data_IF_914806250033
#
_entry.id   IF_914806250033
#
_cell.length_a   1.000
_cell.length_b   1.000
_cell.length_c   1.000
_cell.angle_alpha   90.00
_cell.angle_beta   90.00
_cell.angle_gamma   90.00
#
_symmetry.space_group_name_H-M   'P 1'
#
loop_
_entity.id
_entity.type
_entity.pdbx_description
1 polymer ?
#
# COMPACT_ATOMS: atom_id res chain seq x y z
N UNK A 1 -41.98 30.32 -68.95
CA UNK A 1 -40.45 30.47 -68.65
C UNK A 1 -40.47 30.36 -67.30
N UNK A 2 -40.80 31.70 -66.52
CA UNK A 2 -40.48 31.68 -64.79
C UNK A 2 -41.11 31.15 -63.93
N UNK A 3 -42.02 30.20 -64.48
CA UNK A 3 -42.65 28.90 -63.35
C UNK A 3 -41.35 27.73 -63.32
N UNK A 4 -40.58 27.46 -63.91
CA UNK A 4 -39.54 26.21 -63.85
C UNK A 4 -38.09 26.86 -63.49
N UNK A 5 -38.30 28.03 -63.25
CA UNK A 5 -37.14 28.81 -62.19
C UNK A 5 -37.70 28.97 -60.76
N UNK A 6 -38.76 28.98 -60.34
CA UNK A 6 -39.44 28.68 -58.86
C UNK A 6 -39.63 27.73 -58.55
N UNK A 7 -39.26 26.41 -59.21
CA UNK A 7 -39.87 25.27 -58.71
C UNK A 7 -37.95 24.77 -58.62
N UNK A 8 -37.25 25.07 -59.27
CA UNK A 8 -36.34 24.54 -59.23
C UNK A 8 -35.33 25.12 -57.76
N UNK A 9 -36.01 26.57 -57.08
CA UNK A 9 -35.27 27.29 -55.96
C UNK A 9 -35.69 26.85 -54.81
N UNK A 10 -37.11 26.35 -54.83
CA UNK A 10 -37.98 26.03 -54.01
C UNK A 10 -36.94 24.15 -53.42
N UNK A 11 -36.76 23.30 -54.87
CA UNK A 11 -36.54 22.50 -54.89
C UNK A 11 -35.05 22.28 -53.83
N UNK A 12 -34.10 23.32 -54.38
CA UNK A 12 -32.75 23.53 -53.79
C UNK A 12 -32.43 24.08 -52.10
N UNK A 13 -33.53 24.67 -51.56
CA UNK A 13 -34.04 25.27 -50.21
C UNK A 13 -34.58 24.48 -49.58
N UNK A 14 -35.37 23.26 -49.73
CA UNK A 14 -36.03 22.12 -49.30
C UNK A 14 -34.72 21.02 -49.24
N UNK A 15 -33.54 20.74 -49.84
CA UNK A 15 -32.34 20.06 -49.77
C UNK A 15 -31.35 20.50 -48.87
N UNK A 16 -31.31 21.84 -48.68
CA UNK A 16 -30.13 22.62 -47.84
C UNK A 16 -31.07 22.40 -46.31
N UNK A 17 -31.91 22.66 -46.29
CA UNK A 17 -32.57 22.20 -45.26
C UNK A 17 -32.66 21.17 -44.37
N UNK A 18 -32.94 19.61 -45.20
CA UNK A 18 -32.51 18.30 -44.73
C UNK A 18 -30.98 17.99 -44.36
N UNK A 19 -29.97 18.34 -45.16
CA UNK A 19 -28.61 17.98 -44.96
C UNK A 19 -28.21 18.99 -43.32
N UNK A 20 -28.94 19.73 -43.28
CA UNK A 20 -28.62 21.01 -42.11
C UNK A 20 -29.22 19.89 -40.84
N UNK A 21 -30.54 19.29 -41.04
CA UNK A 21 -30.99 18.48 -39.77
C UNK A 21 -30.17 17.10 -39.57
N UNK A 22 -29.82 16.41 -40.41
CA UNK A 22 -28.52 15.56 -40.35
C UNK A 22 -27.46 15.51 -39.67
N UNK A 23 -27.23 16.93 -40.03
CA UNK A 23 -26.09 16.98 -39.37
C UNK A 23 -25.71 17.52 -37.86
N UNK A 24 -26.97 18.05 -37.23
CA UNK A 24 -27.25 18.23 -35.73
C UNK A 24 -27.44 16.72 -35.10
N UNK A 25 -28.31 15.76 -35.87
CA UNK A 25 -28.43 14.98 -35.28
C UNK A 25 -27.15 13.63 -34.89
N UNK A 26 -26.49 13.78 -35.68
CA UNK A 26 -24.65 13.25 -35.36
C UNK A 26 -23.85 13.98 -34.73
N UNK A 27 -23.80 15.35 -34.46
CA UNK A 27 -23.25 16.09 -33.53
C UNK A 27 -24.17 15.98 -32.08
N UNK A 28 -25.39 15.58 -32.06
CA UNK A 28 -26.13 15.24 -30.38
C UNK A 28 -25.59 13.72 -30.42
N UNK A 29 -25.71 12.70 -31.38
CA UNK A 29 -25.17 11.23 -31.23
C UNK A 29 -23.86 11.16 -30.08
N UNK A 30 -22.71 11.84 -30.85
CA UNK A 30 -21.23 12.00 -30.33
C UNK A 30 -21.22 12.68 -29.37
N UNK A 31 -21.92 13.88 -29.12
CA UNK A 31 -21.84 14.54 -27.64
C UNK A 31 -22.81 13.41 -26.55
N UNK A 32 -23.63 12.49 -26.84
CA UNK A 32 -24.10 11.71 -26.07
C UNK A 32 -23.01 10.36 -25.37
N UNK A 33 -22.66 9.95 -26.96
CA UNK A 33 -22.04 8.91 -26.26
C UNK A 33 -20.55 9.08 -25.95
N UNK A 34 -20.05 10.70 -25.71
CA UNK A 34 -18.92 11.27 -25.72
C UNK A 34 -18.99 11.32 -24.14
N UNK A 35 -20.57 11.79 -23.77
CA UNK A 35 -20.74 11.69 -22.39
C UNK A 35 -20.61 10.65 -21.41
N UNK A 36 -21.44 9.73 -21.98
CA UNK A 36 -21.68 8.45 -21.68
C UNK A 36 -20.25 7.61 -21.29
N UNK A 37 -19.22 7.74 -22.59
CA UNK A 37 -17.94 7.91 -21.87
C UNK A 37 -17.32 7.56 -21.42
N UNK A 38 -17.84 9.57 -20.84
CA UNK A 38 -16.77 9.88 -19.96
C UNK A 38 -17.54 9.91 -18.24
N UNK A 39 -18.87 9.32 -18.24
CA UNK A 39 -19.34 8.81 -17.01
C UNK A 39 -19.21 7.90 -16.64
N UNK A 40 -19.05 6.86 -18.09
CA UNK A 40 -18.20 5.54 -17.36
C UNK A 40 -17.13 5.64 -16.98
N UNK A 41 -15.70 6.59 -17.27
CA UNK A 41 -14.68 6.55 -17.44
C UNK A 41 -14.82 7.13 -15.49
N UNK A 42 -15.59 8.14 -15.54
CA UNK A 42 -15.52 8.95 -13.64
C UNK A 42 -15.87 7.71 -12.89
N UNK A 43 -16.68 6.28 -13.09
CA UNK A 43 -16.96 5.28 -12.49
C UNK A 43 -16.16 4.24 -12.55
N UNK A 44 -14.64 4.48 -13.09
CA UNK A 44 -13.60 3.65 -12.52
C UNK A 44 -13.72 4.27 -11.04
N UNK A 45 -14.00 3.06 -10.03
CA UNK A 45 -13.38 2.69 -8.68
C UNK A 45 -12.72 3.61 -8.14
N UNK A 46 -12.86 4.92 -7.63
CA UNK A 46 -11.62 5.48 -6.99
C UNK A 46 -11.09 4.43 -6.35
N UNK A 47 -10.17 3.58 -6.58
CA UNK A 47 -9.58 2.89 -5.76
C UNK A 47 -8.72 3.45 -4.32
N UNK A 48 -9.24 3.87 -3.22
CA UNK A 48 -8.76 4.26 -2.65
C UNK A 48 -7.71 3.66 -1.65
N UNK A 49 -6.08 3.93 -1.77
CA UNK A 49 -5.36 3.02 -1.51
C UNK A 49 -4.94 3.84 -0.30
N UNK A 50 -6.21 4.15 1.06
CA UNK A 50 -6.03 4.69 1.89
C UNK A 50 -5.62 4.07 3.18
N UNK A 51 -5.05 2.55 2.92
CA UNK A 51 -4.97 2.08 3.74
C UNK A 51 -3.29 2.21 3.62
N UNK A 52 -2.31 1.79 2.73
CA UNK A 52 -1.14 1.86 2.53
C UNK A 52 -0.85 3.27 2.87
N UNK A 53 -1.19 4.45 2.32
CA UNK A 53 -0.88 5.69 2.67
C UNK A 53 -0.81 6.30 4.29
N UNK A 54 -2.70 5.58 5.03
CA UNK A 54 -2.51 5.64 6.34
C UNK A 54 -1.68 4.80 7.22
N UNK A 55 -0.33 3.67 6.71
CA UNK A 55 0.34 2.88 7.16
C UNK A 55 1.54 3.71 6.88
N UNK A 56 1.68 4.19 6.25
CA UNK A 56 3.26 5.22 5.67
C UNK A 56 2.91 6.33 6.66
N UNK A 57 1.78 7.18 6.96
CA UNK A 57 1.75 8.35 7.65
C UNK A 57 1.91 7.97 9.49
N UNK A 58 1.39 6.42 9.80
CA UNK A 58 1.55 6.34 11.12
C UNK A 58 3.11 5.82 11.16
N UNK A 59 3.89 5.06 10.06
CA UNK A 59 5.59 4.79 9.95
C UNK A 59 6.23 6.01 10.44
N UNK A 60 5.70 7.62 9.78
CA UNK A 60 6.24 8.45 9.86
C UNK A 60 6.19 9.38 10.96
N UNK A 61 4.56 9.30 11.77
CA UNK A 61 4.43 9.54 12.93
C UNK A 61 5.13 9.19 14.14
N UNK A 62 4.93 7.78 14.15
CA UNK A 62 6.14 6.97 15.55
C UNK A 62 7.26 7.65 14.73
N UNK A 63 8.37 7.79 13.58
CA UNK A 63 9.57 8.22 13.80
C UNK A 63 9.42 9.59 14.06
N UNK A 64 8.69 10.41 14.30
CA UNK A 64 8.46 12.14 14.69
C UNK A 64 8.50 12.00 16.15
N UNK A 65 7.66 11.38 16.63
CA UNK A 65 7.17 11.06 17.73
C UNK A 65 8.57 10.76 19.01
N UNK A 66 9.30 9.80 18.26
CA UNK A 66 10.57 8.58 18.54
C UNK A 66 11.82 9.61 19.30
N UNK A 67 12.11 9.95 20.59
CA UNK A 67 13.63 10.14 20.67
C UNK A 67 14.38 9.54 19.95
N UNK A 68 14.51 8.31 19.98
CA UNK A 68 15.52 7.04 19.24
C UNK A 68 14.82 7.20 17.65
N UNK A 69 16.26 6.46 17.08
CA UNK A 69 16.09 6.30 15.97
C UNK A 69 15.39 5.33 15.74
N UNK A 70 13.97 5.15 15.10
CA UNK A 70 13.09 3.94 14.63
C UNK A 70 13.15 4.30 13.34
N UNK A 71 12.89 2.77 12.99
CA UNK A 71 11.96 2.42 11.69
C UNK A 71 10.77 1.74 11.98
N UNK A 72 9.40 2.37 11.93
CA UNK A 72 7.71 1.77 11.59
C UNK A 72 7.33 0.81 10.72
N UNK A 73 6.98 -0.34 10.78
CA UNK A 73 6.15 -0.80 9.94
C UNK A 73 4.76 -1.40 10.16
N UNK A 74 3.89 -1.16 9.60
CA UNK A 74 2.67 -1.74 9.88
C UNK A 74 1.78 -2.57 9.07
N UNK A 75 0.90 -3.20 10.31
CA UNK A 75 0.03 -4.69 9.35
C UNK A 75 -0.46 -4.01 8.14
N UNK A 76 -0.48 -3.14 7.88
CA UNK A 76 -1.52 -2.54 6.43
C UNK A 76 -0.26 -2.72 5.48
N UNK A 77 1.05 -2.53 5.88
CA UNK A 77 2.15 -2.46 4.97
C UNK A 77 2.64 -4.03 4.71
N UNK A 78 2.23 -4.99 5.75
CA UNK A 78 2.59 -6.35 5.67
C UNK A 78 1.54 -6.93 4.93
N UNK A 79 0.20 -6.89 5.04
CA UNK A 79 -0.93 -7.72 3.83
C UNK A 79 -0.85 -7.47 3.24
N UNK A 80 -0.78 -6.31 2.45
CA UNK A 80 -0.88 -6.15 1.57
C UNK A 80 0.20 -6.50 -0.07
N UNK A 81 1.43 -6.74 0.60
CA UNK A 81 2.84 -7.34 -0.22
C UNK A 81 2.77 -8.71 -0.62
N UNK A 82 2.99 -9.30 -1.07
CA UNK A 82 3.24 -10.86 -1.20
C UNK A 82 4.16 -11.30 -0.46
N UNK A 83 4.37 -11.05 0.35
CA UNK A 83 5.64 -12.02 1.25
C UNK A 83 5.33 -13.13 2.28
N UNK A 84 6.60 -13.89 2.10
CA UNK A 84 6.21 -15.77 2.45
C UNK A 84 6.41 -15.11 3.87
N UNK A 85 7.06 -14.18 4.37
CA UNK A 85 7.54 -14.47 5.86
C UNK A 85 7.50 -12.68 6.09
N UNK A 86 7.18 -12.55 7.72
CA UNK A 86 7.40 -11.52 8.46
C UNK A 86 8.98 -10.35 8.13
N UNK A 87 9.68 -11.81 8.20
CA UNK A 87 11.34 -11.45 7.96
C UNK A 87 11.72 -10.56 6.43
N UNK A 88 11.05 -11.22 5.46
CA UNK A 88 10.87 -10.42 4.20
C UNK A 88 10.17 -9.02 4.02
N UNK A 89 9.74 -8.60 4.57
CA UNK A 89 8.80 -7.74 5.06
C UNK A 89 9.56 -6.63 5.45
N UNK A 90 10.72 -6.81 7.12
CA UNK A 90 10.79 -6.22 7.71
C UNK A 90 12.25 -5.81 7.05
N UNK A 91 12.74 -6.53 6.03
CA UNK A 91 13.87 -6.44 4.90
C UNK A 91 13.91 -5.27 4.56
N UNK A 92 12.93 -4.89 3.89
CA UNK A 92 12.25 -3.58 3.23
C UNK A 92 13.22 -2.38 3.76
N UNK A 93 13.02 -2.13 5.08
CA UNK A 93 13.44 -1.34 6.45
C UNK A 93 15.14 -0.67 5.78
N UNK A 94 15.13 0.75 5.99
CA UNK A 94 16.48 0.95 5.39
C UNK A 94 17.53 0.48 6.71
N UNK A 95 18.53 -0.37 6.72
CA UNK A 95 19.97 -0.80 7.31
C UNK A 95 19.38 -2.30 7.90
N UNK A 96 18.22 -2.48 7.32
CA UNK A 96 17.76 -4.19 7.98
C UNK A 96 17.88 -5.11 6.86
N UNK A 97 18.72 -6.14 6.81
CA UNK A 97 18.87 -7.43 6.02
C UNK A 97 17.96 -8.66 6.63
N UNK A 98 17.68 -9.10 5.74
CA UNK A 98 17.29 -10.79 6.37
C UNK A 98 18.44 -11.70 5.47
N UNK A 99 18.83 -12.64 6.28
CA UNK A 99 19.37 -14.03 6.07
C UNK A 99 18.52 -14.91 5.43
N UNK A 100 18.92 -15.60 4.48
CA UNK A 100 17.30 -16.87 3.97
C UNK A 100 18.34 -18.04 4.51
N UNK A 101 17.17 -19.18 4.94
CA UNK A 101 17.84 -20.09 4.86
C UNK A 101 16.94 -21.40 4.41
N UNK A 102 17.52 -22.54 3.51
CA UNK A 102 16.95 -22.91 2.90
C UNK A 102 15.59 -22.22 1.63
N UNK A 103 16.46 -21.07 1.29
CA UNK A 103 15.70 -20.09 0.64
C UNK A 103 14.66 -19.38 1.14
N UNK A 104 14.56 -19.44 2.13
CA UNK A 104 13.45 -18.53 3.07
C UNK A 104 14.06 -17.50 3.81
N UNK A 105 13.70 -16.39 4.34
CA UNK A 105 14.12 -15.27 4.84
C UNK A 105 13.36 -15.55 6.63
N UNK A 106 14.91 -16.30 7.30
CA UNK A 106 14.62 -16.67 8.57
C UNK A 106 15.07 -15.39 9.65
N UNK A 107 16.53 -15.09 9.64
CA UNK A 107 16.73 -14.03 10.61
C UNK A 107 17.34 -12.73 10.22
N UNK A 108 17.41 -11.84 10.76
CA UNK A 108 17.06 -10.53 10.99
C UNK A 108 18.19 -9.79 11.27
N UNK A 109 19.20 -9.32 10.42
CA UNK A 109 20.54 -8.28 10.63
C UNK A 109 20.22 -6.73 10.92
N UNK A 110 20.56 -6.20 11.63
CA UNK A 110 20.54 -4.89 11.84
C UNK A 110 21.88 -4.36 11.61
N UNK A 111 21.78 -3.21 10.70
CA UNK A 111 23.02 -2.28 10.96
C UNK A 111 24.33 -3.07 10.34
N UNK A 112 24.06 -4.51 9.84
CA UNK A 112 25.17 -5.23 9.19
C UNK A 112 25.49 -6.19 10.15
N UNK A 113 25.20 -6.12 11.60
CA UNK A 113 25.88 -7.01 12.58
C UNK A 113 25.15 -8.59 12.38
N UNK A 114 25.98 -9.22 12.89
CA UNK A 114 25.09 -10.18 13.18
C UNK A 114 23.48 -10.51 13.59
N UNK A 115 22.80 -11.40 13.53
CA UNK A 115 21.56 -11.55 14.12
C UNK A 115 21.65 -11.65 15.41
N UNK A 116 22.66 -12.06 16.04
CA UNK A 116 22.66 -12.18 17.43
C UNK A 116 22.84 -11.51 18.81
N UNK A 117 23.38 -10.37 17.52
CA UNK A 117 23.74 -8.89 18.30
C UNK A 117 22.12 -7.95 18.24
N UNK A 118 20.82 -8.63 17.39
CA UNK A 118 19.64 -8.06 17.64
C UNK A 118 18.69 -8.76 18.97
N UNK A 119 18.13 -8.35 19.31
CA UNK A 119 16.88 -8.69 20.34
C UNK A 119 15.39 -8.68 19.87
N UNK A 120 15.25 -8.85 19.71
CA UNK A 120 13.83 -8.84 19.03
C UNK A 120 12.79 -9.71 20.82
N UNK A 121 11.39 -8.58 20.35
CA UNK A 121 10.77 -8.23 21.34
C UNK A 121 9.20 -8.65 21.03
N UNK A 122 8.47 -9.25 21.22
CA UNK A 122 7.02 -9.61 21.22
C UNK A 122 6.03 -8.83 22.13
N UNK A 123 5.59 -8.41 21.51
CA UNK A 123 4.54 -7.50 23.08
C UNK A 123 5.73 -6.88 24.31
N UNK A 124 6.38 -6.20 23.75
CA UNK A 124 7.60 -5.54 25.30
C UNK A 124 8.17 -6.69 25.78
N UNK A 125 8.08 -7.93 25.39
CA UNK A 125 8.48 -9.39 26.22
C UNK A 125 9.76 -9.86 25.57
N UNK A 126 10.77 -10.10 25.83
CA UNK A 126 12.39 -10.76 25.29
C UNK A 126 11.59 -11.99 24.16
N UNK A 127 11.70 -12.35 23.36
CA UNK A 127 11.59 -13.69 22.58
C UNK A 127 13.56 -14.22 22.65
N UNK A 128 12.87 -15.75 22.81
CA UNK A 128 14.15 -16.50 22.62
C UNK A 128 14.41 -17.63 21.29
N UNK A 129 15.46 -17.71 20.97
CA UNK A 129 15.89 -18.93 19.77
C UNK A 129 15.03 -20.55 20.08
N UNK A 130 15.07 -20.63 18.72
CA UNK A 130 14.75 -22.13 19.31
C UNK A 130 15.83 -23.49 18.82
N UNK A 131 17.29 -22.33 18.38
CA UNK A 131 18.20 -22.80 18.05
C UNK A 131 19.15 -22.20 19.13
N UNK A 132 20.39 -22.76 19.10
CA UNK A 132 21.30 -22.80 20.04
C UNK A 132 22.39 -21.12 20.13
N UNK A 133 21.15 -20.54 19.10
CA UNK A 133 22.25 -18.78 19.47
C UNK A 133 21.05 -17.77 19.49
N UNK A 134 20.95 -16.77 19.45
CA UNK A 134 20.10 -15.52 19.88
C UNK A 134 18.96 -14.73 18.47
N UNK A 135 19.95 -15.64 17.98
CA UNK A 135 18.73 -14.49 17.09
C UNK A 135 17.70 -15.59 16.59
N UNK A 136 16.34 -14.89 16.91
CA UNK A 136 14.96 -15.40 16.65
C UNK A 136 14.65 -15.51 15.00
N UNK A 137 14.07 -16.89 14.80
CA UNK A 137 13.59 -16.95 13.64
C UNK A 137 11.79 -16.50 13.22
N UNK A 138 12.37 -15.72 12.45
CA UNK A 138 10.99 -14.96 11.90
C UNK A 138 9.87 -15.75 10.96
N UNK A 139 10.79 -16.41 10.52
CA UNK A 139 9.47 -17.29 9.15
C UNK A 139 8.61 -18.29 10.22
N UNK A 140 8.79 -18.42 11.95
CA UNK A 140 7.68 -18.93 12.45
C UNK A 140 6.46 -18.21 13.10
N UNK A 141 6.34 -16.85 12.85
CA UNK A 141 5.83 -16.44 12.81
C UNK A 141 4.67 -15.76 11.56
N UNK A 142 3.23 -16.21 11.31
CA UNK A 142 2.48 -15.86 10.08
C UNK A 142 2.32 -14.08 10.37
N UNK A 143 2.60 -13.76 9.71
CA UNK A 143 2.34 -12.02 9.18
C UNK A 143 1.08 -11.57 9.15
N UNK A 144 -0.09 -12.17 9.24
CA UNK A 144 -1.20 -11.56 9.42
C UNK A 144 -1.57 -11.69 11.10
N UNK A 145 -0.73 -12.41 11.76
CA UNK A 145 -0.92 -12.16 13.40
C UNK A 145 -0.42 -10.78 13.94
N UNK A 146 0.63 -10.11 13.01
CA UNK A 146 1.27 -9.15 13.52
C UNK A 146 0.40 -7.75 12.95
N UNK A 147 0.38 -6.67 13.81
CA UNK A 147 -0.36 -5.30 13.62
C UNK A 147 0.94 -4.44 13.41
N UNK A 148 2.02 -4.86 13.59
CA UNK A 148 3.26 -3.62 12.96
C UNK A 148 4.92 -4.31 14.12
N UNK A 149 5.74 -3.66 13.45
CA UNK A 149 6.71 -4.19 14.13
C UNK A 149 7.50 -2.29 14.10
N UNK A 150 8.57 -2.29 14.97
CA UNK A 150 9.20 -1.44 15.28
C UNK A 150 10.55 -1.91 15.61
N UNK A 151 11.25 -1.27 14.36
CA UNK A 151 12.76 -1.33 14.62
C UNK A 151 13.60 0.04 15.48
N UNK A 152 13.46 -0.21 16.73
CA UNK A 152 15.04 0.56 17.41
C UNK A 152 16.33 0.35 17.17
N UNK A 153 16.97 1.64 16.61
CA UNK A 153 18.38 1.27 15.83
C UNK A 153 19.26 2.28 16.68
N UNK A 154 18.67 2.60 18.19
CA UNK A 154 19.67 3.37 18.78
C UNK A 154 18.72 2.76 20.42
N UNK A 155 19.71 2.57 21.26
CA UNK A 155 19.20 2.43 22.83
C UNK A 155 17.82 3.47 22.96
N UNK A 156 16.86 2.73 23.98
CA UNK A 156 15.36 3.65 24.15
C UNK A 156 15.70 2.71 25.86
N UNK A 157 15.27 3.62 26.76
CA UNK A 157 15.54 3.19 28.09
C UNK A 157 13.88 2.88 28.33
N UNK A 158 13.05 2.82 27.56
CA UNK A 158 11.37 2.21 27.62
C UNK A 158 11.90 0.57 27.56
N UNK A 159 12.71 -0.01 26.79
CA UNK A 159 13.31 -1.25 26.03
C UNK A 159 13.49 -1.76 27.39
N UNK A 160 12.95 -3.30 27.30
CA UNK A 160 13.66 -4.11 28.10
C UNK A 160 14.72 -5.21 27.24
N UNK A 161 16.10 -5.69 27.71
CA UNK A 161 16.74 -6.58 26.83
C UNK A 161 17.35 -5.48 25.54
N UNK A 162 17.83 -4.88 25.80
CA UNK A 162 18.42 -3.70 24.29
C UNK A 162 19.53 -4.86 23.97
N UNK A 163 19.38 -5.16 22.24
CA UNK A 163 20.16 -5.48 21.94
C UNK A 163 21.84 -4.10 21.22
N UNK A 164 22.74 -4.80 21.34
CA UNK A 164 24.20 -4.33 20.48
C UNK A 164 23.65 -3.55 19.28
N UNK A 165 22.66 -4.50 18.65
CA UNK A 165 22.63 -4.42 16.90
C UNK A 165 21.55 -3.38 16.48
N UNK A 166 20.65 -3.44 17.59
CA UNK A 166 18.99 -2.86 17.62
C UNK A 166 17.99 -4.00 18.16
N UNK A 167 17.02 -3.12 18.41
CA UNK A 167 15.96 -4.23 19.20
C UNK A 167 15.00 -4.02 18.43
N UNK A 168 14.42 -5.01 18.06
CA UNK A 168 12.71 -5.56 16.93
C UNK A 168 11.82 -5.37 18.12
N UNK A 169 10.81 -4.69 18.03
CA UNK A 169 10.01 -5.07 18.90
C UNK A 169 8.30 -4.93 18.24
N UNK A 170 7.93 -6.53 18.00
CA UNK A 170 6.89 -6.86 17.06
C UNK A 170 5.23 -6.86 18.33
N UNK A 171 4.46 -6.15 17.12
CA UNK A 171 3.18 -6.26 17.84
C UNK A 171 1.91 -7.28 16.85
N UNK A 172 1.18 -8.03 18.17
CA UNK A 172 0.01 -8.57 17.54
C UNK A 172 -0.84 -7.30 17.33
N UNK A 173 -1.83 -8.18 16.93
CA UNK A 173 -3.34 -7.62 16.48
C UNK A 173 -3.69 -7.87 17.88
N UNK A 174 -4.61 -6.93 18.80
CA UNK A 174 -5.35 -6.95 19.67
C UNK A 174 -6.89 -7.13 19.19
N UNK A 175 -8.05 -7.47 20.36
CA UNK A 175 -9.20 -7.97 20.18
C UNK A 175 -10.29 -6.84 20.06
N UNK A 176 -9.46 -5.97 20.80
CA UNK A 176 -10.02 -4.54 21.02
C UNK A 176 -9.73 -3.69 19.68
N UNK A 177 -8.33 -3.52 18.99
CA UNK A 177 -8.31 -3.24 18.40
C UNK A 177 -8.77 -3.38 16.70
N UNK A 178 -10.54 -4.23 16.38
CA UNK A 178 -11.16 -4.64 15.76
C UNK A 178 -12.40 -3.76 15.89
N UNK A 179 -12.47 -3.05 15.05
CA UNK A 179 -13.77 -2.03 14.55
C UNK A 179 -15.16 -2.92 14.51
N UNK A 180 -14.71 -3.89 13.75
CA UNK A 180 -16.05 -4.68 13.50
C UNK A 180 -15.88 -6.03 14.39
N UNK A 181 -17.26 -6.40 14.59
CA UNK A 181 -17.09 -7.64 14.94
C UNK A 181 -17.77 -8.90 13.80
#
# INVERSE_FOLDING_TARGET
VKLKRNMLSVALVSAMTFSATCAYAQSAEETAEEKAAAEEAVELETVTVTGIRAGIENAIAVKRDSTSIVEAFSAEDIGKLPDASIAESIARLPGVTAQRVAGRAQVISVRGLSPDFATTLLNGREMVSTGDNRSVEFDQYPSEMMRGVTVYKTPDAGLIGQGLSGTLDMRTVRPLDYDKP
#
